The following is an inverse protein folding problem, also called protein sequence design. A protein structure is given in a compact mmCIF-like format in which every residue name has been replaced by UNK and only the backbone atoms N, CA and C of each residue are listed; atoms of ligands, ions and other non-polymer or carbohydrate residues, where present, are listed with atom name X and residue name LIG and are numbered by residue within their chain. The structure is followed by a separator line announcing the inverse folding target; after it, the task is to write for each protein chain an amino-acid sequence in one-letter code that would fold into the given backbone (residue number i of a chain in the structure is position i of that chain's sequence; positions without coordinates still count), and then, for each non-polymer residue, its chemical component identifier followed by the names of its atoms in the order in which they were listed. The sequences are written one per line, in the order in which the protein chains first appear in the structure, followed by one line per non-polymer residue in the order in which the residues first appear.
data_IF_986346025750
#
_entry.id   IF_986346025750
#
_cell.length_a   1.000
_cell.length_b   1.000
_cell.length_c   1.000
_cell.angle_alpha   90.00
_cell.angle_beta   90.00
_cell.angle_gamma   90.00
#
_symmetry.space_group_name_H-M   'P 1'
#
loop_
_entity.id
_entity.type
_entity.pdbx_description
1 polymer ?
#
# COMPACT_ATOMS: atom_id res chain seq x y z
N UNK A 1 -25.67 17.52 0.26
CA UNK A 1 -24.50 16.66 1.65
C UNK A 1 -24.69 15.05 1.13
N UNK A 2 -25.85 14.62 0.35
CA UNK A 2 -25.41 13.55 0.14
C UNK A 2 -24.73 12.83 -1.12
N UNK A 3 -24.49 13.54 -1.81
CA UNK A 3 -23.54 13.53 -3.23
C UNK A 3 -21.87 13.79 -2.39
N UNK A 4 -21.51 14.25 -1.71
CA UNK A 4 -20.02 13.91 -0.60
C UNK A 4 -19.90 13.24 0.21
N UNK A 5 -20.84 12.23 0.90
CA UNK A 5 -21.20 11.01 1.39
C UNK A 5 -21.04 9.78 0.96
N UNK A 6 -21.54 9.52 -0.46
CA UNK A 6 -21.35 8.61 -1.64
C UNK A 6 -19.97 8.80 -1.79
N UNK A 7 -19.62 9.86 -2.29
CA UNK A 7 -18.45 10.00 -3.10
C UNK A 7 -17.28 9.75 -1.34
N UNK A 8 -17.11 9.75 -0.34
CA UNK A 8 -16.55 9.91 0.46
C UNK A 8 -16.77 7.51 1.12
N UNK A 9 -17.46 7.46 0.87
CA UNK A 9 -18.13 5.87 0.58
C UNK A 9 -17.11 4.90 -0.32
N UNK A 10 -17.36 5.55 -1.78
CA UNK A 10 -16.74 5.08 -3.04
C UNK A 10 -15.60 5.33 -2.67
N UNK A 11 -15.04 6.25 -2.61
CA UNK A 11 -13.52 6.70 -2.03
C UNK A 11 -12.46 5.37 -0.90
N UNK A 12 -13.57 5.22 0.10
CA UNK A 12 -13.11 4.47 1.09
C UNK A 12 -13.00 2.85 0.39
N UNK A 13 -14.29 2.50 0.06
CA UNK A 13 -14.07 1.14 -0.83
C UNK A 13 -13.12 1.16 -1.90
N UNK A 14 -12.44 1.89 -2.38
CA UNK A 14 -11.55 1.93 -3.28
C UNK A 14 -10.39 2.11 -2.49
N UNK A 15 -10.17 2.69 -0.79
CA UNK A 15 -8.73 2.55 -0.38
C UNK A 15 -8.36 0.70 0.33
N UNK A 16 -10.09 0.56 0.82
CA UNK A 16 -10.08 -1.19 1.20
C UNK A 16 -9.15 -2.15 -0.08
N UNK A 17 -9.61 -1.74 -1.35
CA UNK A 17 -9.39 -2.85 -2.55
C UNK A 17 -7.79 -2.43 -3.00
N UNK A 18 -7.08 -1.19 -2.76
CA UNK A 18 -6.02 -0.77 -2.86
C UNK A 18 -5.14 -1.78 -1.79
N UNK A 19 -5.42 -1.29 -0.72
CA UNK A 19 -4.84 -2.30 0.79
C UNK A 19 -4.65 -3.54 0.71
N UNK A 20 -6.15 -4.19 0.34
CA UNK A 20 -6.07 -5.59 -0.52
C UNK A 20 -5.01 -5.96 -1.77
N UNK A 21 -5.12 -5.38 -2.38
CA UNK A 21 -3.89 -5.02 -3.53
C UNK A 21 -2.72 -5.54 -2.92
N UNK A 22 -2.53 -4.50 -2.08
CA UNK A 22 -1.12 -4.75 -1.47
C UNK A 22 -0.60 -5.92 -0.60
N UNK A 23 -1.35 -6.27 -0.18
CA UNK A 23 -1.23 -8.06 0.46
C UNK A 23 -0.98 -8.25 -0.29
N UNK A 24 -1.98 -9.24 -1.56
CA UNK A 24 -2.01 -9.86 -2.80
C UNK A 24 -0.28 -9.97 -3.20
N UNK A 25 0.33 -8.18 -3.70
CA UNK A 25 1.41 -8.07 -4.85
C UNK A 25 2.36 -8.56 -3.73
N UNK A 26 2.65 -8.40 -1.94
CA UNK A 26 2.87 -8.97 -0.99
C UNK A 26 3.88 -10.76 -1.25
N UNK A 27 2.09 -11.11 -1.34
CA UNK A 27 2.48 -12.33 -1.32
C UNK A 27 3.12 -12.84 -2.88
N UNK A 28 2.65 -12.33 -3.58
CA UNK A 28 3.26 -13.06 -4.90
C UNK A 28 4.61 -12.65 -5.24
N UNK A 29 4.76 -11.23 -4.94
CA UNK A 29 6.27 -10.70 -5.63
C UNK A 29 7.48 -11.05 -4.30
N UNK A 30 7.39 -11.01 -3.23
CA UNK A 30 8.04 -11.48 -2.07
C UNK A 30 8.71 -12.56 -2.60
N UNK A 31 8.48 -13.70 -2.48
CA UNK A 31 9.36 -14.79 -3.00
C UNK A 31 9.95 -14.64 -4.03
N UNK A 32 9.56 -13.51 -5.06
CA UNK A 32 10.10 -13.65 -6.39
C UNK A 32 11.74 -12.52 -6.39
N UNK A 33 11.11 -11.69 -5.29
CA UNK A 33 12.76 -10.90 -4.81
C UNK A 33 13.33 -11.79 -3.71
N UNK A 34 13.04 -12.01 -2.89
CA UNK A 34 13.48 -12.97 -2.21
C UNK A 34 14.79 -13.99 -2.68
N UNK A 35 13.79 -14.51 -4.20
CA UNK A 35 14.91 -15.15 -4.73
C UNK A 35 16.09 -14.65 -5.65
N UNK A 36 15.47 -14.18 -6.43
CA UNK A 36 15.90 -13.20 -7.40
C UNK A 36 17.06 -11.88 -7.23
N UNK A 37 16.21 -11.07 -6.52
CA UNK A 37 17.26 -9.67 -6.15
C UNK A 37 18.87 -10.08 -5.55
N UNK A 38 19.63 -9.13 -6.00
CA UNK A 38 20.74 -8.98 -5.58
C UNK A 38 21.17 -8.02 -4.81
N UNK A 39 20.20 -7.24 -4.16
CA UNK A 39 20.37 -6.59 -2.49
C UNK A 39 20.29 -7.24 -1.40
N UNK A 40 19.91 -8.85 -1.94
CA UNK A 40 20.10 -9.62 -0.90
C UNK A 40 18.83 -9.75 0.31
N UNK A 41 18.63 -10.94 0.99
CA UNK A 41 17.32 -10.99 2.21
C UNK A 41 17.10 -10.09 2.79
N UNK A 42 17.63 -9.40 3.44
CA UNK A 42 17.48 -8.17 4.51
C UNK A 42 16.64 -7.26 3.85
N UNK A 43 17.41 -6.45 2.89
CA UNK A 43 16.91 -5.07 2.12
C UNK A 43 15.44 -5.51 1.39
N UNK A 44 14.85 -6.74 0.87
CA UNK A 44 13.84 -6.80 0.65
C UNK A 44 12.77 -7.40 1.22
N UNK A 45 13.01 -8.20 2.89
CA UNK A 45 11.99 -8.15 3.90
C UNK A 45 11.69 -6.67 4.24
N UNK A 46 12.34 -5.80 4.64
CA UNK A 46 12.21 -4.53 4.69
C UNK A 46 11.50 -3.99 3.87
N UNK A 47 11.75 -3.81 3.20
CA UNK A 47 10.42 -3.38 1.80
C UNK A 47 9.52 -3.72 1.85
N UNK A 48 9.07 -5.23 2.02
CA UNK A 48 7.90 -6.21 1.70
C UNK A 48 7.13 -5.64 3.43
N UNK A 49 8.06 -5.60 4.51
CA UNK A 49 7.43 -5.57 5.97
C UNK A 49 6.88 -3.92 6.39
N UNK A 50 7.77 -2.92 5.49
CA UNK A 50 7.03 -1.78 5.30
C UNK A 50 5.80 -1.55 4.56
N UNK A 51 5.56 -1.83 3.21
CA UNK A 51 4.40 -2.00 2.76
C UNK A 51 3.27 -2.91 3.13
N UNK A 52 3.36 -3.64 3.88
CA UNK A 52 2.70 -4.66 4.60
C UNK A 52 2.13 -3.60 6.12
N UNK A 53 2.52 -3.64 6.73
CA UNK A 53 2.45 -2.38 7.89
C UNK A 53 2.06 -1.49 7.41
N UNK A 54 2.23 -0.98 6.39
CA UNK A 54 1.41 0.26 5.73
C UNK A 54 0.10 -0.10 5.45
N UNK A 55 -0.10 -0.99 4.60
CA UNK A 55 -1.32 -1.91 4.09
C UNK A 55 -2.42 -2.00 5.24
N UNK A 56 -1.88 -2.97 6.07
CA UNK A 56 -2.55 -3.08 7.43
C UNK A 56 -3.09 -1.89 8.45
N UNK A 57 -2.02 -0.87 8.34
CA UNK A 57 -2.73 0.21 9.54
C UNK A 57 -3.37 1.08 8.03
N UNK A 58 -3.81 1.48 6.86
CA UNK A 58 -4.33 1.99 5.84
C UNK A 58 -5.92 1.38 6.63
N UNK A 59 -5.92 -0.19 6.07
CA UNK A 59 -7.05 -1.20 5.88
C UNK A 59 -7.73 -0.84 7.49
N UNK A 60 -6.93 -1.11 8.36
CA UNK A 60 -7.66 -0.78 9.80
C UNK A 60 -8.14 0.47 9.56
N UNK A 61 -7.57 1.87 9.50
CA UNK A 61 -8.12 2.79 9.89
C UNK A 61 -9.31 3.50 8.72
N UNK A 62 -9.03 2.33 7.42
CA UNK A 62 -10.51 2.73 6.49
C UNK A 62 -12.06 2.33 7.52
N UNK A 63 -11.57 1.37 8.62
CA UNK A 63 -12.91 0.46 8.85
C UNK A 63 -13.36 1.50 10.42
N UNK A 64 -12.72 2.75 10.47
CA UNK A 64 -13.26 3.07 11.70
C UNK A 64 -13.81 4.52 11.15
N UNK A 65 -14.22 5.71 12.26
CA UNK A 65 -14.53 7.15 11.80
C UNK A 65 -13.65 8.05 11.63
N UNK A 66 -12.13 7.82 11.78
CA UNK A 66 -11.49 8.54 11.43
C UNK A 66 -11.03 8.08 10.09
N UNK A 67 -11.01 7.24 9.58
CA UNK A 67 -10.81 6.86 8.00
C UNK A 67 -11.30 7.47 7.17
N UNK A 68 -13.73 7.44 7.33
CA UNK A 68 -14.36 8.67 6.41
C UNK A 68 -13.80 9.65 7.01
N UNK A 69 -13.49 10.38 7.78
CA UNK A 69 -12.95 11.94 7.49
C UNK A 69 -11.60 12.00 6.86
N UNK A 70 -10.80 11.38 6.78
CA UNK A 70 -9.43 11.19 5.82
C UNK A 70 -9.15 9.95 4.92
N UNK A 71 -10.16 9.73 3.94
CA UNK A 71 -10.14 9.12 3.08
C UNK A 71 -9.09 9.10 1.90
N UNK A 72 -9.48 10.56 1.73
CA UNK A 72 -8.16 10.91 0.71
C UNK A 72 -6.98 10.66 1.10
N UNK A 73 -6.32 11.59 2.63
CA UNK A 73 -5.37 10.87 2.79
C UNK A 73 -5.02 9.79 3.01
N UNK A 74 -5.79 8.56 3.68
CA UNK A 74 -5.45 7.06 3.10
C UNK A 74 -5.24 6.63 1.84
N UNK A 75 -5.81 7.62 0.56
CA UNK A 75 -5.29 7.38 -0.62
C UNK A 75 -4.25 7.43 -1.36
N UNK A 76 -3.95 8.16 -0.77
CA UNK A 76 -2.57 9.45 -0.62
C UNK A 76 -1.56 8.88 -0.19
N UNK A 77 -1.74 7.99 1.16
CA UNK A 77 -0.58 7.01 1.84
C UNK A 77 -0.23 5.97 1.04
N UNK A 78 -1.32 5.60 0.54
CA UNK A 78 -1.32 4.30 -0.57
C UNK A 78 -0.61 4.53 -1.84
N UNK A 79 -1.18 5.67 -2.56
CA UNK A 79 -0.55 5.59 -3.76
C UNK A 79 1.07 6.66 -3.71
N UNK A 80 1.39 7.21 -2.36
CA UNK A 80 2.71 7.65 -2.37
C UNK A 80 3.65 6.11 -1.70
N UNK A 81 2.83 5.43 -1.14
CA UNK A 81 3.80 3.75 -1.14
C UNK A 81 3.93 3.68 -2.32
N UNK A 82 3.00 3.49 -3.26
CA UNK A 82 3.62 2.64 -4.58
C UNK A 82 4.24 3.54 -5.53
N UNK A 83 4.02 5.05 -5.56
CA UNK A 83 5.34 5.78 -5.97
C UNK A 83 6.71 5.64 -5.31
N UNK A 84 6.63 5.54 -4.27
CA UNK A 84 8.18 5.25 -3.62
C UNK A 84 8.27 3.58 -3.81
N UNK A 85 7.73 2.48 -3.83
CA UNK A 85 7.98 1.30 -4.76
C UNK A 85 8.68 1.34 -5.76
N UNK A 86 8.21 2.17 -6.39
CA UNK A 86 8.15 2.28 -8.04
C UNK A 86 9.89 2.99 -8.36
N UNK A 87 10.21 3.80 -7.68
CA UNK A 87 11.07 5.00 -7.34
C UNK A 87 12.32 4.47 -7.09
N UNK A 88 11.82 2.92 -5.95
CA UNK A 88 12.80 2.45 -5.30
C UNK A 88 13.38 1.24 -6.33
N UNK A 89 12.25 0.85 -6.62
CA UNK A 89 12.22 -0.58 -7.92
C UNK A 89 12.99 -0.06 -9.27
N UNK A 90 12.70 0.92 -9.86
CA UNK A 90 13.88 1.80 -10.73
C UNK A 90 15.24 2.16 -10.46
N UNK A 91 15.06 2.89 -9.56
CA UNK A 91 16.66 3.49 -9.49
C UNK A 91 17.50 3.19 -8.22
N UNK A 92 17.00 1.56 -7.60
CA UNK A 92 17.66 1.14 -6.51
C UNK A 92 17.66 -0.14 -6.46
N UNK A 93 17.01 -0.69 -6.70
CA UNK A 93 16.81 -2.18 -7.50
C UNK A 93 17.48 -2.41 -8.02
N UNK A 94 17.79 -1.52 -9.63
CA UNK A 94 19.09 -2.49 -10.17
C UNK A 94 20.35 -2.12 -10.06
N UNK A 95 20.64 -2.91 -9.25
CA UNK A 95 22.39 -3.57 -9.78
C UNK A 95 22.80 -4.74 -8.95
#
# INVERSE_FOLDING_TARGET
MESRDEQGALTLRGVRIAALIVFVSIAVFSPIDVHYSSAGLRPVLFVYGVHATLGLAVLLASLTRWGVRHADGLALALAFGAATNTLLYVYVWPR
#
